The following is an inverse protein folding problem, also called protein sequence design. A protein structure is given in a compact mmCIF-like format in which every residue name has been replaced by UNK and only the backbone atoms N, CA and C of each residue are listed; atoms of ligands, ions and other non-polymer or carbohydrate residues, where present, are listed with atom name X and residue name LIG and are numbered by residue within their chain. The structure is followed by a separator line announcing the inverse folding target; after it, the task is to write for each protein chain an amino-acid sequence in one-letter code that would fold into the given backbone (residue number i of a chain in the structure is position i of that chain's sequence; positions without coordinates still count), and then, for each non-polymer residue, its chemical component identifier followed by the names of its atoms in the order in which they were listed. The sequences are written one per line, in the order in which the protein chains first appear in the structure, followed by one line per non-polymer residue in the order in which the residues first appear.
data_IF_057776475947
#
_entry.id   IF_057776475947
#
_cell.length_a   1.000
_cell.length_b   1.000
_cell.length_c   1.000
_cell.angle_alpha   90.00
_cell.angle_beta   90.00
_cell.angle_gamma   90.00
#
_symmetry.space_group_name_H-M   'P 1'
#
loop_
_entity.id
_entity.type
_entity.pdbx_description
1 polymer ?
#
# COMPACT_ATOMS: atom_id res chain seq x y z
N UNK A 1 5.21 -37.00 -3.21
CA UNK A 1 5.90 -35.11 -3.43
C UNK A 1 4.90 -34.42 -3.71
N UNK A 2 4.98 -33.41 -2.87
CA UNK A 2 4.49 -32.27 -3.55
C UNK A 2 4.08 -31.84 -4.03
N UNK A 3 3.23 -31.34 -5.27
CA UNK A 3 3.95 -30.09 -6.32
C UNK A 3 4.70 -29.27 -5.97
N UNK A 4 5.72 -28.77 -6.51
CA UNK A 4 6.05 -27.37 -6.07
C UNK A 4 4.93 -26.08 -6.39
N UNK A 5 4.54 -25.78 -5.84
CA UNK A 5 3.80 -24.18 -6.16
C UNK A 5 3.91 -23.27 -7.02
N UNK A 6 3.10 -23.00 -8.39
CA UNK A 6 3.18 -22.76 -9.29
C UNK A 6 3.57 -20.81 -9.23
N UNK A 7 3.75 -20.56 -7.97
CA UNK A 7 4.29 -19.46 -7.43
C UNK A 7 3.39 -19.34 -5.73
N UNK A 8 4.73 -18.38 -5.41
CA UNK A 8 4.69 -17.97 -3.74
C UNK A 8 4.73 -16.78 -3.53
N UNK A 9 3.45 -16.05 -2.56
CA UNK A 9 3.23 -14.73 -2.28
C UNK A 9 3.17 -14.92 -0.43
N UNK A 10 4.22 -14.36 -0.14
CA UNK A 10 4.36 -13.99 1.31
C UNK A 10 4.35 -12.67 1.50
N UNK A 11 4.36 -11.85 2.52
CA UNK A 11 5.19 -10.33 2.78
C UNK A 11 5.87 -10.01 2.97
N UNK A 12 7.31 -11.07 2.56
CA UNK A 12 8.64 -10.63 2.51
C UNK A 12 8.86 -11.37 1.09
N UNK A 13 8.45 -12.07 0.46
CA UNK A 13 8.82 -12.88 -0.52
C UNK A 13 7.50 -13.02 -1.77
N UNK A 14 7.97 -12.72 -3.29
CA UNK A 14 7.26 -13.18 -4.38
C UNK A 14 8.03 -13.43 -5.30
N UNK A 15 7.76 -15.26 -5.92
CA UNK A 15 8.10 -15.66 -6.65
C UNK A 15 6.99 -16.15 -7.85
N UNK A 16 7.75 -16.07 -9.02
CA UNK A 16 6.56 -17.08 -10.26
C UNK A 16 5.46 -16.25 -10.78
N UNK A 17 4.74 -16.77 -11.73
CA UNK A 17 3.39 -15.36 -12.18
C UNK A 17 2.42 -15.86 -11.69
N UNK A 18 2.43 -14.86 -10.66
CA UNK A 18 0.98 -14.65 -9.97
C UNK A 18 -0.14 -14.99 -10.57
N UNK A 19 -1.17 -15.69 -10.35
CA UNK A 19 -2.23 -16.35 -10.70
C UNK A 19 -3.74 -15.29 -9.46
N UNK A 20 -4.11 -14.38 -10.00
CA UNK A 20 -4.66 -13.55 -8.86
C UNK A 20 -5.86 -14.49 -8.45
N UNK A 21 -6.67 -15.37 -9.69
CA UNK A 21 -8.18 -16.12 -8.79
C UNK A 21 -7.56 -16.58 -7.98
N UNK A 22 -6.57 -17.62 -8.25
CA UNK A 22 -5.92 -18.66 -7.51
C UNK A 22 -5.80 -18.00 -6.07
N UNK A 23 -4.98 -17.24 -5.79
CA UNK A 23 -4.93 -16.34 -4.97
C UNK A 23 -5.48 -15.88 -3.90
N UNK A 24 -6.62 -15.20 -4.32
CA UNK A 24 -7.92 -14.84 -3.95
C UNK A 24 -8.56 -16.18 -3.43
N UNK A 25 -8.75 -17.13 -3.75
CA UNK A 25 -9.22 -18.45 -3.46
C UNK A 25 -8.24 -18.90 -1.75
N UNK A 26 -7.06 -19.22 -2.73
CA UNK A 26 -6.40 -19.35 -1.37
C UNK A 26 -5.82 -18.66 0.24
N UNK A 27 -6.40 -16.99 -0.08
CA UNK A 27 -6.36 -16.19 1.03
C UNK A 27 -7.68 -16.20 1.42
N UNK A 28 -8.73 -16.72 0.78
CA UNK A 28 -9.68 -16.35 1.43
C UNK A 28 -10.80 -15.12 0.81
N UNK A 29 -10.45 -14.51 -0.15
CA UNK A 29 -10.46 -12.82 -0.16
C UNK A 29 -12.15 -13.21 -0.91
N UNK A 30 -12.81 -11.80 -0.65
CA UNK A 30 -14.43 -11.41 -1.64
C UNK A 30 -13.56 -10.32 -3.13
N UNK A 31 -14.13 -11.10 -4.19
CA UNK A 31 -14.13 -10.57 -5.62
C UNK A 31 -14.44 -8.96 -5.01
N UNK A 32 -13.60 -7.87 -5.68
CA UNK A 32 -14.14 -6.51 -6.22
C UNK A 32 -14.81 -6.48 -7.14
N UNK A 33 -16.03 -6.69 -7.01
CA UNK A 33 -17.24 -6.62 -8.23
C UNK A 33 -17.62 -5.41 -8.86
N UNK A 34 -18.22 -5.47 -9.28
CA UNK A 34 -18.68 -4.03 -10.66
C UNK A 34 -20.27 -3.23 -9.14
N UNK A 35 -20.34 -4.31 -8.37
CA UNK A 35 -21.65 -3.81 -7.71
C UNK A 35 -21.04 -2.48 -6.70
N UNK A 36 -20.03 -3.22 -5.70
CA UNK A 36 -18.97 -2.25 -5.09
C UNK A 36 -18.33 -1.37 -5.55
N UNK A 37 -17.80 -1.39 -6.71
CA UNK A 37 -17.44 -0.54 -7.46
C UNK A 37 -18.00 0.96 -8.07
N UNK A 38 -19.51 0.27 -8.46
CA UNK A 38 -20.28 1.02 -8.63
C UNK A 38 -20.95 1.95 -7.60
N UNK A 39 -20.73 1.55 -6.10
CA UNK A 39 -21.34 1.96 -4.93
C UNK A 39 -20.45 3.02 -4.79
N UNK A 40 -18.77 2.54 -4.21
CA UNK A 40 -17.77 3.62 -4.30
C UNK A 40 -17.91 5.07 -5.09
N UNK A 41 -18.09 4.51 -6.67
CA UNK A 41 -18.35 5.66 -7.58
C UNK A 41 -19.70 6.32 -7.18
N UNK A 42 -20.54 5.74 -6.47
CA UNK A 42 -21.90 7.00 -6.40
C UNK A 42 -21.65 7.70 -5.05
N UNK A 43 -21.24 7.35 -4.27
CA UNK A 43 -20.50 7.82 -3.16
C UNK A 43 -19.38 8.62 -3.70
N UNK A 44 -18.82 8.63 -4.05
CA UNK A 44 -17.12 9.45 -4.60
C UNK A 44 -18.04 10.85 -5.12
N UNK A 45 -18.92 10.42 -5.71
CA UNK A 45 -19.74 11.85 -6.47
C UNK A 45 -18.65 12.42 -7.78
N UNK A 46 -17.54 11.32 -8.36
CA UNK A 46 -16.72 11.11 -9.21
C UNK A 46 -16.31 9.91 -9.82
N UNK A 47 -15.69 10.50 -11.09
CA UNK A 47 -15.20 8.78 -12.06
C UNK A 47 -14.09 8.16 -10.85
N UNK A 48 -14.76 6.67 -11.04
CA UNK A 48 -13.51 6.08 -10.05
C UNK A 48 -12.25 6.40 -10.45
N UNK A 49 -11.39 6.13 -9.40
CA UNK A 49 -10.04 5.81 -9.72
C UNK A 49 -9.47 4.80 -10.88
N UNK A 50 -8.32 5.69 -11.51
CA UNK A 50 -8.33 4.55 -12.73
C UNK A 50 -7.65 3.19 -12.04
N UNK A 51 -6.98 3.25 -10.75
CA UNK A 51 -6.74 1.66 -10.45
C UNK A 51 -7.52 1.06 -9.89
N UNK A 52 -8.86 1.34 -9.90
CA UNK A 52 -9.80 0.67 -9.66
C UNK A 52 -10.80 0.37 -11.11
N UNK A 53 -10.72 0.89 -12.21
CA UNK A 53 -11.62 0.75 -13.47
C UNK A 53 -11.05 -0.17 -14.11
N UNK A 54 -9.40 -0.30 -13.97
CA UNK A 54 -8.36 -0.83 -14.67
C UNK A 54 -8.28 -2.30 -14.43
N UNK A 55 -8.57 -2.54 -12.64
CA UNK A 55 -8.33 -4.20 -12.01
C UNK A 55 -7.13 -3.78 -11.74
N UNK A 56 -6.43 -2.93 -10.88
CA UNK A 56 -5.34 -3.04 -10.28
C UNK A 56 -5.63 -3.37 -9.03
N UNK A 57 -6.73 -2.88 -8.58
CA UNK A 57 -7.59 -3.31 -7.31
C UNK A 57 -8.53 -4.48 -7.63
N UNK A 58 -8.47 -5.43 -7.07
CA UNK A 58 -9.35 -7.03 -7.49
C UNK A 58 -10.49 -7.52 -6.22
N UNK A 59 -9.36 -7.73 -5.35
CA UNK A 59 -9.63 -7.95 -4.34
C UNK A 59 -10.26 -7.81 -2.45
N UNK A 60 -11.22 -7.80 -1.74
CA UNK A 60 -11.60 -7.40 -0.46
C UNK A 60 -11.40 -8.17 0.57
N UNK A 61 -11.48 -7.74 1.61
CA UNK A 61 -12.25 -8.07 2.81
C UNK A 61 -13.04 -7.53 3.69
N UNK A 62 -14.36 -7.26 3.55
CA UNK A 62 -15.30 -6.91 4.42
C UNK A 62 -15.58 -5.17 3.72
N UNK A 63 -14.73 -4.75 2.78
CA UNK A 63 -15.53 -3.27 2.04
C UNK A 63 -16.83 -3.12 2.08
N UNK A 64 -17.98 -3.94 1.55
CA UNK A 64 -19.89 -3.67 1.93
C UNK A 64 -19.89 -3.33 3.14
N UNK A 65 -19.50 -4.08 4.35
CA UNK A 65 -19.30 -3.38 5.96
C UNK A 65 -19.11 -1.87 5.90
N UNK A 66 -18.13 -0.97 5.61
CA UNK A 66 -17.42 -0.11 5.59
C UNK A 66 -18.10 0.98 4.87
N UNK A 67 -18.70 0.69 3.64
CA UNK A 67 -19.40 1.39 3.28
C UNK A 67 -21.02 1.38 3.70
N UNK A 68 -21.61 0.32 4.11
CA UNK A 68 -22.88 0.49 4.67
C UNK A 68 -22.62 1.31 5.93
N UNK A 69 -21.68 1.31 7.10
CA UNK A 69 -21.44 2.14 7.88
C UNK A 69 -21.27 3.74 7.10
N UNK A 70 -20.25 4.00 6.78
CA UNK A 70 -20.47 5.40 5.76
C UNK A 70 -21.34 6.37 5.94
N UNK A 71 -22.23 5.30 4.91
CA UNK A 71 -24.20 5.92 4.18
C UNK A 71 -24.41 6.06 5.56
N UNK A 72 -24.40 5.02 6.70
CA UNK A 72 -25.47 5.49 7.58
C UNK A 72 -24.78 7.24 8.70
N UNK A 73 -23.81 7.53 8.14
CA UNK A 73 -23.16 8.56 8.79
C UNK A 73 -21.89 8.74 9.68
N UNK A 74 -21.62 7.13 9.85
CA UNK A 74 -20.26 6.57 10.67
C UNK A 74 -18.91 6.53 9.60
N UNK A 75 -18.18 7.78 9.33
CA UNK A 75 -17.21 7.98 8.68
C UNK A 75 -16.07 7.02 9.11
N UNK A 76 -15.64 5.85 7.95
CA UNK A 76 -14.27 5.21 8.43
C UNK A 76 -12.98 6.36 8.71
N UNK A 77 -11.52 5.92 8.42
CA UNK A 77 -10.22 5.91 8.29
C UNK A 77 -9.90 4.95 6.98
N UNK A 78 -8.96 5.54 6.49
CA UNK A 78 -8.01 5.12 5.83
C UNK A 78 -6.85 4.93 6.63
N UNK A 79 -5.99 3.44 5.97
CA UNK A 79 -4.17 3.62 6.81
C UNK A 79 -3.91 3.06 5.80
N UNK A 80 -2.89 2.98 5.51
CA UNK A 80 -1.28 2.31 5.03
C UNK A 80 -0.04 2.49 5.36
N UNK A 81 1.00 1.70 4.92
CA UNK A 81 2.38 1.81 5.73
C UNK A 81 3.15 1.69 4.95
N UNK A 82 4.53 1.91 5.49
CA UNK A 82 5.75 2.01 4.50
C UNK A 82 6.59 1.25 5.99
N UNK A 83 7.45 0.38 5.15
CA UNK A 83 8.97 0.04 6.24
C UNK A 83 10.19 0.67 5.05
N UNK A 84 10.76 1.44 5.91
CA UNK A 84 11.80 2.38 5.07
C UNK A 84 13.03 1.71 4.95
N UNK A 85 13.64 0.93 3.84
CA UNK A 85 14.84 0.44 3.69
C UNK A 85 15.65 0.98 2.76
N UNK A 86 15.31 1.95 1.86
CA UNK A 86 15.77 2.95 0.65
C UNK A 86 14.75 3.82 -0.28
N UNK A 87 15.37 4.35 -1.29
CA UNK A 87 14.35 5.15 -1.87
C UNK A 87 12.66 4.74 -2.76
N UNK A 88 11.89 4.98 -2.32
CA UNK A 88 10.69 4.79 -3.32
C UNK A 88 10.54 4.91 -4.72
N UNK A 89 10.16 3.43 -5.24
CA UNK A 89 9.58 3.70 -6.59
C UNK A 89 7.98 3.75 -6.90
N UNK A 90 7.80 3.63 -8.47
CA UNK A 90 6.39 4.14 -8.68
C UNK A 90 5.39 3.74 -8.08
N UNK A 91 5.58 2.03 -8.20
CA UNK A 91 4.66 0.96 -7.61
C UNK A 91 4.44 1.16 -5.89
N UNK A 92 5.39 1.45 -5.38
CA UNK A 92 5.06 1.96 -3.94
C UNK A 92 4.56 3.19 -3.67
N UNK A 93 3.78 4.18 -4.94
CA UNK A 93 2.43 5.11 -4.18
C UNK A 93 1.36 4.16 -4.75
N UNK A 94 0.97 3.27 -5.54
CA UNK A 94 -0.47 2.63 -5.87
C UNK A 94 -0.87 2.60 -4.39
N UNK A 95 -0.63 2.36 -3.32
CA UNK A 95 -1.85 2.18 -2.27
C UNK A 95 -2.02 3.68 -1.99
N UNK A 96 -1.15 4.68 -1.67
CA UNK A 96 -1.42 5.79 -1.49
C UNK A 96 -1.75 6.99 -2.10
N UNK A 97 -1.56 6.43 -3.51
CA UNK A 97 -2.53 7.32 -4.89
C UNK A 97 -4.13 7.23 -4.62
N UNK A 98 -4.27 5.70 -4.21
CA UNK A 98 -5.77 5.38 -3.76
C UNK A 98 -6.60 5.62 -2.61
N UNK A 99 -5.70 6.05 -1.47
CA UNK A 99 -5.65 6.62 -0.46
C UNK A 99 -5.85 7.87 -0.76
N UNK A 100 -5.48 8.64 -1.08
CA UNK A 100 -5.39 10.33 -1.45
C UNK A 100 -6.57 10.20 -2.03
N UNK A 101 -6.72 9.53 -3.41
CA UNK A 101 -8.71 9.78 -3.43
C UNK A 101 -9.41 9.80 -2.77
N UNK A 102 -9.37 8.82 -2.69
CA UNK A 102 -10.69 8.22 -1.02
C UNK A 102 -11.03 9.23 -0.40
N UNK A 103 -9.24 9.63 0.37
CA UNK A 103 -9.31 11.01 1.12
C UNK A 103 -10.47 12.12 0.49
N UNK A 104 -9.86 12.39 -0.44
CA UNK A 104 -10.66 13.45 -1.34
C UNK A 104 -12.05 13.58 -1.40
N UNK A 105 -12.39 12.32 -1.80
CA UNK A 105 -13.57 12.22 -2.32
C UNK A 105 -14.43 11.78 -1.33
N UNK A 106 -14.50 11.08 -0.36
CA UNK A 106 -15.50 10.93 0.79
C UNK A 106 -15.11 11.42 1.88
N UNK A 107 -13.70 12.43 1.88
CA UNK A 107 -13.81 13.36 2.99
C UNK A 107 -13.51 12.73 4.63
N UNK A 108 -12.18 11.69 4.28
CA UNK A 108 -12.01 10.77 5.30
C UNK A 108 -10.80 11.18 6.03
N UNK A 109 -10.24 10.58 7.19
CA UNK A 109 -9.12 10.47 7.64
C UNK A 109 -7.94 9.38 6.86
N UNK A 110 -6.78 10.15 7.01
CA UNK A 110 -5.93 8.85 5.95
C UNK A 110 -4.38 8.85 7.95
N UNK A 111 -4.57 7.62 7.62
CA UNK A 111 -3.05 7.38 8.96
C UNK A 111 -1.96 6.76 7.97
N UNK A 112 -0.69 7.28 8.31
CA UNK A 112 0.52 6.67 7.51
C UNK A 112 1.04 6.18 8.86
N UNK A 113 1.50 4.59 8.54
CA UNK A 113 2.83 4.38 9.29
C UNK A 113 3.97 3.93 8.49
N UNK A 114 5.48 4.50 9.15
CA UNK A 114 6.26 5.20 8.49
C UNK A 114 7.11 3.86 9.72
N UNK A 115 7.26 2.22 9.73
CA UNK A 115 8.10 1.19 10.28
C UNK A 115 9.81 1.36 10.65
N UNK A 116 10.16 2.44 10.79
CA UNK A 116 11.70 2.75 10.81
C UNK A 116 12.44 1.98 11.96
N UNK A 117 11.42 1.16 12.95
CA UNK A 117 11.87 0.22 13.59
C UNK A 117 12.03 -1.12 13.19
N UNK A 118 11.02 -1.68 12.21
CA UNK A 118 10.64 -2.76 11.71
C UNK A 118 12.08 -3.26 10.73
N UNK A 119 12.41 -2.25 9.69
CA UNK A 119 13.13 -2.43 9.03
C UNK A 119 14.41 -2.82 9.37
N UNK A 120 14.64 -1.84 10.84
CA UNK A 120 16.08 -1.92 11.57
C UNK A 120 15.90 -3.08 12.21
N UNK A 121 15.28 -3.35 12.88
CA UNK A 121 15.10 -4.98 13.35
C UNK A 121 15.05 -6.19 12.01
N UNK A 122 14.62 -5.91 11.47
CA UNK A 122 14.55 -7.15 10.17
C UNK A 122 16.30 -7.64 8.82
N UNK A 123 16.75 -6.06 9.38
CA UNK A 123 17.62 -5.53 8.04
C UNK A 123 19.17 -5.74 8.89
N UNK A 124 19.77 -6.70 9.24
CA UNK A 124 21.54 -6.56 9.68
C UNK A 124 22.26 -5.40 9.89
N UNK A 125 22.27 -5.19 8.60
CA UNK A 125 23.49 -3.94 8.01
C UNK A 125 22.71 -2.56 8.02
N UNK A 126 21.57 -2.46 8.30
CA UNK A 126 20.80 -0.93 8.50
C UNK A 126 20.95 -0.82 9.65
N UNK A 127 21.77 0.71 9.87
CA UNK A 127 22.03 1.40 11.07
C UNK A 127 20.25 2.08 11.17
N UNK A 128 20.36 2.63 12.82
CA UNK A 128 19.28 3.42 13.06
C UNK A 128 18.96 4.93 12.55
N UNK A 129 20.02 5.40 11.83
CA UNK A 129 20.28 6.67 11.35
C UNK A 129 19.82 6.28 9.79
N UNK A 130 20.22 5.60 9.60
CA UNK A 130 19.77 5.20 7.97
C UNK A 130 18.12 4.76 7.82
N UNK A 131 17.82 4.15 9.02
CA UNK A 131 16.02 3.63 8.61
C UNK A 131 15.33 4.83 8.84
N UNK A 132 16.25 6.27 9.98
CA UNK A 132 15.19 6.92 10.44
C UNK A 132 15.22 8.11 8.66
N UNK A 133 16.43 8.23 8.31
CA UNK A 133 16.69 9.07 7.34
C UNK A 133 15.96 8.45 6.28
N UNK A 134 15.83 6.80 5.38
CA UNK A 134 15.09 6.23 4.65
C UNK A 134 13.57 7.00 5.47
N UNK A 135 13.11 6.45 6.49
CA UNK A 135 11.58 6.81 6.90
C UNK A 135 11.08 8.47 6.57
N UNK A 136 12.08 9.16 6.48
CA UNK A 136 11.59 10.66 6.83
C UNK A 136 12.02 10.71 5.27
N UNK A 137 12.73 10.24 4.17
CA UNK A 137 12.47 10.65 2.80
C UNK A 137 11.33 9.71 2.08
N UNK A 138 11.17 8.57 2.57
CA UNK A 138 9.94 7.94 2.29
C UNK A 138 8.76 8.67 2.42
N UNK A 139 8.20 9.29 3.67
CA UNK A 139 7.88 10.15 4.21
C UNK A 139 7.23 11.35 3.14
N UNK A 140 8.02 11.93 2.93
CA UNK A 140 8.60 13.05 2.28
C UNK A 140 7.29 12.86 0.72
N UNK A 141 8.05 11.72 -0.21
CA UNK A 141 7.54 11.10 -0.91
C UNK A 141 5.72 10.52 -1.15
N UNK A 142 5.57 10.42 0.26
CA UNK A 142 4.46 9.41 -0.43
C UNK A 142 2.98 10.80 0.67
N UNK A 143 3.65 11.92 1.17
CA UNK A 143 3.14 13.32 1.43
C UNK A 143 2.62 14.26 -0.35
N UNK A 144 4.12 14.19 -1.02
CA UNK A 144 3.90 14.33 -2.29
C UNK A 144 2.83 14.14 -3.12
N UNK A 145 1.77 12.41 -2.95
CA UNK A 145 0.98 12.37 -3.85
C UNK A 145 -0.10 13.01 -3.46
N UNK A 146 0.00 14.40 -2.38
CA UNK A 146 -1.03 14.92 -2.38
C UNK A 146 -2.08 14.80 -1.15
N UNK A 147 -2.13 14.45 -0.32
CA UNK A 147 -2.74 14.24 0.71
C UNK A 147 -3.34 15.67 1.23
N UNK A 148 -4.60 15.72 2.21
CA UNK A 148 -4.59 17.05 3.12
C UNK A 148 -4.12 17.24 4.07
N UNK A 149 -3.38 18.25 4.50
CA UNK A 149 -2.46 18.34 5.69
C UNK A 149 -3.56 17.91 7.06
N UNK A 150 -4.98 18.67 7.16
CA UNK A 150 -6.10 18.62 8.33
C UNK A 150 -6.39 17.42 8.19
N UNK A 151 -6.13 16.44 7.37
CA UNK A 151 -7.00 14.67 7.66
C UNK A 151 -6.15 14.14 7.66
N UNK A 152 -4.26 14.18 7.43
CA UNK A 152 -4.04 13.13 7.27
C UNK A 152 -2.62 13.25 8.82
N UNK A 153 -2.18 11.88 9.01
CA UNK A 153 -2.00 11.78 10.31
C UNK A 153 -0.38 10.73 10.27
N UNK A 154 0.32 10.87 10.75
CA UNK A 154 1.96 10.12 10.53
C UNK A 154 1.99 9.34 11.64
N UNK A 155 2.33 8.01 12.03
CA UNK A 155 2.96 7.38 13.12
C UNK A 155 4.51 7.14 12.26
N UNK A 156 5.35 7.58 13.29
CA UNK A 156 6.81 7.16 12.12
C UNK A 156 7.03 6.41 13.74
N UNK A 157 7.33 5.17 14.21
CA UNK A 157 7.39 4.33 14.78
C UNK A 157 7.86 4.75 16.20
N UNK A 158 9.67 5.18 15.86
CA UNK A 158 10.53 5.26 17.27
C UNK A 158 10.11 7.06 17.44
N UNK A 159 9.37 7.89 16.75
CA UNK A 159 8.78 8.95 17.82
C UNK A 159 7.40 9.18 18.12
N UNK A 160 6.60 8.02 17.23
CA UNK A 160 5.31 8.05 17.89
C UNK A 160 5.22 6.74 19.00
N UNK A 161 6.16 6.40 19.55
CA UNK A 161 6.03 5.27 20.43
C UNK A 161 4.93 5.61 21.59
N UNK A 162 4.99 6.65 22.40
CA UNK A 162 4.70 7.24 23.16
C UNK A 162 3.07 7.65 23.10
N UNK A 163 2.50 7.81 21.83
CA UNK A 163 1.28 7.63 21.40
C UNK A 163 0.57 6.13 21.46
N UNK A 164 1.67 5.31 20.82
CA UNK A 164 1.69 3.87 20.02
C UNK A 164 1.38 2.68 21.74
N UNK A 165 1.79 2.99 22.21
CA UNK A 165 2.38 1.72 23.93
C UNK A 165 1.61 1.52 24.30
N UNK A 166 0.37 1.86 24.87
CA UNK A 166 -0.44 1.38 25.53
C UNK A 166 -1.16 0.58 25.11
N UNK A 167 -1.65 1.10 23.51
CA UNK A 167 -2.36 -0.05 22.46
C UNK A 167 -1.89 -0.96 22.30
N UNK A 168 -0.51 -1.13 21.94
CA UNK A 168 0.25 -2.03 22.02
C UNK A 168 0.59 -3.12 22.95
N UNK A 169 0.66 -2.46 24.36
CA UNK A 169 0.56 -3.73 25.48
C UNK A 169 -0.58 -4.54 25.24
N UNK A 170 -1.46 -3.93 25.22
CA UNK A 170 -3.37 -4.78 24.69
C UNK A 170 -3.39 -5.59 23.87
N UNK A 171 -2.80 -4.66 22.73
CA UNK A 171 -2.24 -5.96 21.59
C UNK A 171 -1.84 -7.04 21.38
N UNK A 172 -0.32 -6.52 22.19
CA UNK A 172 0.68 -7.63 22.60
C UNK A 172 0.36 -9.17 23.60
N UNK A 173 -0.95 -8.66 24.78
CA UNK A 173 -1.19 -9.20 25.43
C UNK A 173 -2.17 -10.46 25.30
N UNK A 174 -2.56 -10.14 23.80
CA UNK A 174 -3.48 -11.33 23.40
C UNK A 174 -3.22 -11.82 21.80
N UNK A 175 -1.63 -11.99 21.68
CA UNK A 175 -0.99 -12.24 20.42
C UNK A 175 0.18 -13.46 20.84
N UNK A 176 -0.35 -14.76 20.77
CA UNK A 176 0.46 -15.62 21.33
C UNK A 176 1.70 -15.71 20.64
N UNK A 177 2.85 -16.20 21.05
CA UNK A 177 4.29 -16.38 20.53
C UNK A 177 3.59 -17.80 19.02
N UNK A 178 2.78 -18.55 19.26
CA UNK A 178 2.40 -19.82 18.23
C UNK A 178 1.54 -19.24 16.98
N UNK A 179 1.04 -18.32 17.21
CA UNK A 179 0.65 -17.63 16.45
C UNK A 179 1.78 -16.29 15.19
N UNK A 180 2.19 -15.81 15.89
CA UNK A 180 3.04 -14.95 15.12
C UNK A 180 3.86 -15.79 14.46
N UNK A 181 4.51 -16.87 14.98
CA UNK A 181 5.36 -18.30 14.53
C UNK A 181 4.54 -18.90 13.08
N UNK A 182 3.55 -19.16 13.43
CA UNK A 182 3.06 -19.71 12.46
C UNK A 182 2.37 -18.66 11.26
N UNK A 183 2.24 -17.49 11.53
CA UNK A 183 1.61 -16.48 10.37
C UNK A 183 2.91 -15.87 9.98
N UNK A 184 3.73 -15.92 10.41
CA UNK A 184 5.17 -15.03 9.67
C UNK A 184 6.61 -16.18 9.24
N UNK A 185 6.39 -17.27 9.37
CA UNK A 185 7.41 -18.45 9.71
C UNK A 185 8.54 -17.88 10.54
N UNK A 186 8.51 -17.29 11.18
CA UNK A 186 10.15 -16.82 12.00
C UNK A 186 10.67 -18.04 12.54
N UNK A 187 11.87 -17.99 11.99
CA UNK A 187 12.77 -19.01 12.73
C UNK A 187 12.80 -18.78 14.31
N UNK A 188 13.64 -19.68 14.92
CA UNK A 188 13.75 -19.48 16.57
C UNK A 188 14.45 -18.57 17.05
N UNK A 189 16.05 -18.16 16.09
CA UNK A 189 16.69 -16.79 16.00
C UNK A 189 16.21 -15.37 15.31
N UNK A 190 14.99 -15.69 15.30
CA UNK A 190 14.29 -14.04 15.04
C UNK A 190 14.09 -13.46 16.37
N UNK A 191 14.50 -11.85 16.23
CA UNK A 191 15.40 -11.12 17.26
C UNK A 191 13.77 -11.02 18.37
N UNK A 192 13.73 -10.53 19.24
CA UNK A 192 12.28 -10.35 19.87
C UNK A 192 11.55 -8.77 19.26
N UNK A 193 12.12 -7.83 18.95
CA UNK A 193 12.02 -6.49 18.43
C UNK A 193 11.15 -7.17 17.37
N UNK A 194 11.20 -7.96 16.26
CA UNK A 194 10.52 -8.41 14.77
C UNK A 194 9.28 -8.88 15.53
N UNK A 195 9.54 -9.67 16.36
CA UNK A 195 7.96 -10.15 17.34
C UNK A 195 7.26 -9.20 17.73
N UNK A 196 7.75 -8.39 18.64
CA UNK A 196 7.15 -7.17 19.00
C UNK A 196 6.11 -6.34 17.87
N UNK A 197 6.84 -6.42 17.08
CA UNK A 197 6.91 -5.52 15.78
C UNK A 197 4.92 -6.03 14.86
N UNK A 198 5.05 -7.32 15.60
CA UNK A 198 3.39 -7.91 15.42
C UNK A 198 2.19 -7.27 15.97
N UNK A 199 2.90 -6.61 17.39
CA UNK A 199 1.09 -5.90 17.85
C UNK A 199 1.54 -4.06 17.55
N UNK A 200 2.81 -3.80 17.44
CA UNK A 200 2.85 -2.16 16.95
C UNK A 200 2.37 -2.16 15.20
N UNK A 201 2.50 -2.78 14.84
CA UNK A 201 1.56 -2.99 13.25
C UNK A 201 0.40 -2.58 13.32
N UNK A 202 -0.32 -3.70 13.99
CA UNK A 202 -2.42 -3.70 14.51
C UNK A 202 -2.63 -2.20 14.93
N UNK A 203 -1.39 -1.13 16.03
CA UNK A 203 -2.00 -0.36 16.85
C UNK A 203 -3.04 0.69 15.21
N UNK A 204 -2.78 1.23 14.71
CA UNK A 204 -2.63 2.14 13.47
C UNK A 204 -4.35 1.66 13.38
N UNK A 205 -4.85 0.01 13.22
CA UNK A 205 -6.24 -0.37 12.90
C UNK A 205 -6.64 0.22 14.06
N UNK A 206 -6.49 0.25 14.81
CA UNK A 206 -7.53 0.61 15.85
C UNK A 206 -7.49 1.79 16.68
N UNK A 207 -6.30 2.70 16.68
CA UNK A 207 -5.80 3.89 17.12
C UNK A 207 -7.07 4.77 17.01
N UNK A 208 -7.77 5.11 15.93
CA UNK A 208 -8.79 6.44 16.13
C UNK A 208 -10.30 5.83 16.87
N UNK A 209 -10.58 4.58 17.14
CA UNK A 209 -11.83 3.91 17.83
C UNK A 209 -11.17 4.00 19.52
N UNK A 210 -9.52 4.02 19.75
CA UNK A 210 -9.25 3.85 21.16
C UNK A 210 -9.27 5.34 21.68
N UNK A 211 -8.71 6.53 20.64
CA UNK A 211 -9.11 7.80 21.04
C UNK A 211 -10.33 8.37 20.96
N UNK A 212 -11.28 7.82 20.46
CA UNK A 212 -12.64 8.46 20.46
C UNK A 212 -13.71 7.63 21.34
N UNK A 213 -13.11 6.90 21.71
CA UNK A 213 -13.65 5.92 22.79
C UNK A 213 -14.77 5.26 21.82
N UNK A 214 -15.23 5.11 20.27
CA UNK A 214 -15.71 4.64 19.63
C UNK A 214 -15.32 4.15 18.92
N UNK A 215 -16.92 3.02 18.12
CA UNK A 215 -16.16 2.36 17.14
C UNK A 215 -15.82 2.97 15.79
N UNK A 216 -14.50 3.20 15.15
CA UNK A 216 -14.55 4.31 13.91
C UNK A 216 -14.11 2.90 12.86
N UNK A 217 -14.68 2.59 11.63
CA UNK A 217 -13.95 1.58 10.61
C UNK A 217 -12.83 1.93 10.15
N UNK A 218 -11.78 0.52 10.05
CA UNK A 218 -10.94 0.90 9.26
C UNK A 218 -10.68 0.29 7.90
N UNK A 219 -10.40 1.14 6.67
CA UNK A 219 -10.45 0.42 5.55
C UNK A 219 -8.91 0.72 5.16
N UNK A 220 -8.34 -0.18 4.45
CA UNK A 220 -6.58 -0.58 4.04
C UNK A 220 -6.64 -1.00 2.85
N UNK A 221 -6.15 -0.28 1.62
CA UNK A 221 -5.68 -0.38 0.59
C UNK A 221 -4.08 -0.55 0.62
N UNK A 222 -4.36 -1.64 0.38
CA UNK A 222 -2.12 -2.69 0.20
C UNK A 222 -2.41 -3.69 -0.85
N UNK A 223 -1.43 -3.91 -0.97
CA UNK A 223 -1.16 -4.52 -1.90
C UNK A 223 -1.60 -6.42 -1.27
N UNK A 224 -1.40 -7.26 -2.15
CA UNK A 224 -2.27 -8.63 -1.69
C UNK A 224 -1.31 -9.46 -0.53
N UNK A 225 -0.26 -8.77 -1.07
CA UNK A 225 1.04 -9.39 -0.06
C UNK A 225 1.21 -9.05 1.32
N UNK A 226 0.59 -8.30 1.80
CA UNK A 226 0.32 -7.53 3.26
C UNK A 226 -0.82 -8.18 3.72
N UNK A 227 -1.55 -9.35 3.23
CA UNK A 227 -3.08 -9.79 3.65
C UNK A 227 -2.59 -10.79 4.93
N UNK A 228 -1.54 -11.48 5.45
CA UNK A 228 -1.57 -12.19 6.57
C UNK A 228 -1.16 -11.54 7.76
N UNK A 229 -0.62 -10.07 7.69
CA UNK A 229 -0.47 -9.49 9.04
C UNK A 229 -1.56 -8.70 9.35
N UNK A 230 -2.71 -7.98 8.15
CA UNK A 230 -3.84 -7.63 8.75
C UNK A 230 -4.70 -8.61 9.04
N UNK A 231 -4.49 -10.26 8.74
CA UNK A 231 -5.14 -11.12 9.34
C UNK A 231 -5.20 -11.48 11.13
N UNK A 232 -4.12 -11.11 11.35
CA UNK A 232 -3.85 -11.38 12.59
C UNK A 232 -4.23 -10.03 13.39
N UNK A 233 -4.00 -8.86 12.70
CA UNK A 233 -4.65 -7.92 13.42
C UNK A 233 -6.72 -7.90 13.32
N UNK A 234 -7.55 -8.89 12.42
CA UNK A 234 -8.72 -8.55 12.23
C UNK A 234 -8.90 -9.80 13.15
N UNK A 235 -8.28 -10.98 13.18
CA UNK A 235 -8.66 -12.25 14.51
C UNK A 235 -8.79 -11.49 15.87
N UNK A 236 -7.84 -10.59 16.59
CA UNK A 236 -7.98 -9.80 17.28
C UNK A 236 -8.85 -8.80 18.01
N UNK A 237 -9.45 -8.53 16.44
CA UNK A 237 -10.71 -7.15 16.83
C UNK A 237 -11.57 -7.02 17.84
N UNK A 238 -12.57 -8.36 17.60
CA UNK A 238 -13.26 -8.34 18.05
C UNK A 238 -13.12 -8.47 19.95
N UNK A 239 -11.68 -9.51 20.09
CA UNK A 239 -11.72 -9.67 21.56
C UNK A 239 -10.81 -8.11 22.54
N UNK A 240 -10.81 -7.45 21.76
CA UNK A 240 -9.98 -5.90 21.56
C UNK A 240 -11.24 -4.84 21.76
N UNK A 241 -12.76 -5.08 21.43
CA UNK A 241 -13.66 -4.58 21.34
C UNK A 241 -13.75 -3.58 20.02
N UNK A 242 -13.05 -3.51 18.74
CA UNK A 242 -12.73 -2.86 17.68
C UNK A 242 -13.53 -3.74 16.32
N UNK A 243 -13.88 -2.74 15.86
CA UNK A 243 -14.25 -3.07 14.53
C UNK A 243 -12.93 -3.41 13.50
N UNK A 244 -13.25 -4.98 12.46
CA UNK A 244 -12.11 -5.82 12.27
C UNK A 244 -12.37 -4.51 11.13
N UNK A 245 -10.57 -4.49 10.96
CA UNK A 245 -10.50 -3.43 9.79
C UNK A 245 -10.69 -4.55 8.66
N UNK A 246 -11.23 -3.47 7.31
CA UNK A 246 -11.82 -3.83 6.09
C UNK A 246 -9.94 -3.70 4.93
N UNK A 247 -9.75 -4.77 4.48
CA UNK A 247 -8.76 -4.64 2.92
C UNK A 247 -9.23 -4.47 1.63
N UNK A 248 -8.75 -3.28 0.77
CA UNK A 248 -8.74 -3.37 -0.71
C UNK A 248 -7.26 -4.13 -1.02
N UNK A 249 -7.56 -5.28 -1.86
CA UNK A 249 -6.25 -5.90 -2.12
C UNK A 249 -5.35 -5.00 -3.70
N UNK A 250 -4.73 -4.83 -3.91
CA UNK A 250 -3.82 -4.39 -4.93
C UNK A 250 -3.30 -5.64 -6.21
N UNK A 251 -2.88 -5.88 -7.46
CA UNK A 251 -2.33 -6.40 -7.84
C UNK A 251 -0.40 -5.90 -7.42
N UNK A 252 0.21 -6.92 -7.33
CA UNK A 252 1.65 -6.10 -7.78
C UNK A 252 1.80 -6.26 -8.87
N UNK A 253 2.61 -4.61 -9.08
CA UNK A 253 3.17 -4.26 -10.37
C UNK A 253 4.64 -5.17 -10.63
N UNK A 254 4.42 -5.34 -11.97
CA UNK A 254 5.86 -5.71 -12.70
C UNK A 254 7.39 -5.08 -12.30
N UNK A 255 8.58 -5.97 -11.93
CA UNK A 255 9.69 -5.56 -11.92
C UNK A 255 9.84 -5.05 -13.27
N UNK A 256 10.96 -3.80 -13.88
CA UNK A 256 11.09 -3.28 -15.37
C UNK A 256 11.51 -4.87 -16.12
N UNK A 257 12.21 -5.90 -15.63
CA UNK A 257 13.07 -6.63 -16.11
C UNK A 257 11.91 -7.86 -16.17
N UNK A 258 10.66 -7.34 -15.77
CA UNK A 258 10.39 -8.46 -16.32
C UNK A 258 9.67 -9.90 -15.00
N UNK A 259 10.37 -9.58 -13.53
CA UNK A 259 9.99 -9.89 -12.65
C UNK A 259 8.42 -9.62 -11.91
N UNK A 260 8.44 -10.52 -11.05
CA UNK A 260 6.77 -10.75 -10.58
C UNK A 260 6.57 -9.88 -9.97
N UNK A 261 7.43 -8.95 -8.93
CA UNK A 261 7.28 -7.53 -8.53
C UNK A 261 8.46 -6.53 -8.70
N UNK A 262 8.34 -5.53 -8.54
CA UNK A 262 9.22 -4.44 -8.51
C UNK A 262 9.40 -4.31 -7.25
N UNK A 263 11.13 -4.34 -6.71
CA UNK A 263 11.62 -4.25 -5.55
C UNK A 263 13.12 -3.52 -5.50
N UNK A 264 13.01 -3.05 -4.19
CA UNK A 264 14.15 -2.10 -4.22
C UNK A 264 15.39 -3.15 -3.80
N UNK A 265 15.54 -4.36 -3.79
CA UNK A 265 16.58 -5.30 -2.92
C UNK A 265 17.58 -5.60 -4.36
N UNK A 266 17.53 -6.43 -5.13
CA UNK A 266 18.86 -6.67 -5.86
C UNK A 266 19.59 -5.89 -7.31
N UNK A 267 18.52 -5.82 -8.17
CA UNK A 267 19.05 -4.75 -9.14
C UNK A 267 18.05 -3.57 -9.05
N UNK A 268 18.94 -2.79 -8.98
CA UNK A 268 18.23 -1.17 -9.29
C UNK A 268 17.68 -0.62 -10.94
N UNK A 269 18.05 -1.60 -11.56
CA UNK A 269 17.39 -1.22 -12.95
C UNK A 269 16.35 -2.27 -13.45
N UNK A 270 16.04 -2.67 -11.78
CA UNK A 270 14.85 -3.52 -12.18
C UNK A 270 13.14 -2.61 -11.18
N UNK A 271 13.71 -1.10 -10.92
CA UNK A 271 12.60 -0.58 -10.26
C UNK A 271 12.91 1.26 -11.22
N UNK A 272 11.56 1.41 -11.36
CA UNK A 272 11.72 3.10 -11.75
C UNK A 272 11.74 3.85 -10.55
N UNK A 273 12.72 4.48 -9.83
CA UNK A 273 12.88 5.04 -9.01
C UNK A 273 12.38 6.90 -8.86
N UNK A 274 11.18 6.91 -7.79
CA UNK A 274 11.09 8.55 -7.59
C UNK A 274 12.50 9.57 -7.44
N UNK A 275 13.52 9.25 -7.14
CA UNK A 275 14.82 10.00 -6.81
C UNK A 275 15.74 9.43 -8.40
N UNK A 276 15.29 8.85 -9.50
CA UNK A 276 15.88 8.81 -10.67
C UNK A 276 15.78 9.68 -11.36
N UNK A 277 17.52 10.22 -11.72
CA UNK A 277 17.77 11.41 -12.54
C UNK A 277 16.97 10.88 -13.64
N UNK A 278 16.74 11.70 -14.81
CA UNK A 278 16.25 12.12 -15.99
C UNK A 278 17.20 11.09 -17.22
N UNK A 279 18.21 11.18 -17.38
CA UNK A 279 18.73 9.89 -18.31
C UNK A 279 19.04 8.53 -17.57
N UNK A 280 18.92 8.34 -16.05
CA UNK A 280 18.35 7.12 -15.59
C UNK A 280 17.14 6.77 -15.88
N UNK A 281 16.20 7.01 -15.62
CA UNK A 281 14.96 6.94 -15.87
C UNK A 281 14.51 6.68 -17.14
N UNK A 282 14.53 7.39 -18.23
CA UNK A 282 14.82 7.13 -19.69
C UNK A 282 15.51 5.74 -19.74
N UNK A 283 17.26 5.69 -19.56
CA UNK A 283 17.81 3.95 -19.94
C UNK A 283 17.22 3.10 -19.63
N UNK A 284 16.20 3.00 -18.13
CA UNK A 284 16.01 2.42 -17.71
C UNK A 284 14.15 1.75 -18.20
N UNK A 285 14.06 2.71 -19.09
CA UNK A 285 12.40 2.64 -19.72
C UNK A 285 12.93 1.99 -20.92
N UNK A 286 14.31 2.05 -21.64
CA UNK A 286 14.24 1.99 -23.05
C UNK A 286 14.61 0.34 -22.47
N UNK A 287 15.41 0.14 -21.81
CA UNK A 287 15.74 -1.63 -21.38
C UNK A 287 15.20 -2.19 -20.99
N UNK A 288 13.52 -1.83 -20.06
CA UNK A 288 12.50 -2.83 -19.77
C UNK A 288 11.90 -3.63 -20.65
N UNK A 289 11.83 -4.85 -20.14
CA UNK A 289 11.01 -5.99 -20.54
C UNK A 289 9.87 -5.73 -21.30
N UNK A 290 9.63 -6.30 -22.48
CA UNK A 290 8.45 -5.94 -23.27
C UNK A 290 7.59 -7.51 -23.83
N UNK A 291 6.40 -7.13 -23.89
CA UNK A 291 5.66 -8.42 -24.64
C UNK A 291 5.88 -8.62 -26.48
N UNK A 292 6.82 -7.80 -26.35
CA UNK A 292 6.99 -7.80 -28.14
C UNK A 292 7.50 -8.96 -28.58
N UNK A 293 8.05 -8.94 -30.22
CA UNK A 293 8.51 -9.90 -31.02
C UNK A 293 10.03 -9.84 -30.70
N UNK A 294 10.80 -10.99 -31.83
CA UNK A 294 12.02 -10.66 -32.07
C UNK A 294 12.17 -10.29 -33.35
N UNK A 295 11.65 -10.12 -34.08
CA UNK A 295 10.92 -8.93 -35.13
C UNK A 295 10.63 -7.63 -35.03
N UNK A 296 10.77 -6.63 -35.79
CA UNK A 296 9.80 -5.58 -36.47
C UNK A 296 8.90 -5.79 -37.02
N UNK A 297 8.73 -6.64 -37.89
CA UNK A 297 8.25 -7.68 -39.31
C UNK A 297 6.98 -8.60 -38.82
N UNK A 298 7.35 -9.62 -37.64
CA UNK A 298 6.63 -10.06 -36.82
C UNK A 298 5.78 -9.56 -35.77
N UNK A 299 5.77 -8.52 -35.45
CA UNK A 299 5.67 -7.73 -34.15
C UNK A 299 4.48 -6.80 -34.87
N UNK A 300 4.43 -6.70 -36.09
CA UNK A 300 3.79 -5.76 -37.17
C UNK A 300 2.40 -6.89 -37.52
N UNK A 301 2.88 -8.13 -37.54
CA UNK A 301 2.37 -9.38 -38.00
C UNK A 301 0.98 -9.73 -37.38
N UNK A 302 1.89 -10.20 -35.88
CA UNK A 302 1.41 -10.53 -34.67
C UNK A 302 0.82 -9.69 -33.36
N UNK A 303 1.26 -8.93 -33.38
CA UNK A 303 1.04 -7.94 -32.12
C UNK A 303 1.80 -8.44 -31.08
N UNK A 304 1.76 -7.49 -30.10
CA UNK A 304 1.98 -7.73 -28.82
C UNK A 304 1.86 -8.60 -27.61
N UNK A 305 2.08 -9.20 -26.65
CA UNK A 305 1.26 -9.20 -25.83
C UNK A 305 1.15 -8.42 -24.65
N UNK A 306 0.37 -7.44 -24.11
CA UNK A 306 0.55 -6.51 -22.98
C UNK A 306 0.49 -7.12 -22.08
N UNK A 307 -0.07 -8.43 -21.37
CA UNK A 307 -0.12 -8.84 -20.02
C UNK A 307 0.88 -9.17 -19.43
N UNK A 308 1.89 -9.46 -20.08
CA UNK A 308 3.11 -9.83 -19.37
C UNK A 308 4.11 -8.66 -19.54
N UNK A 309 4.12 -7.42 -20.01
CA UNK A 309 4.36 -6.05 -20.14
C UNK A 309 4.96 -5.31 -19.18
N UNK A 310 6.16 -5.38 -18.86
CA UNK A 310 6.51 -3.66 -18.01
C UNK A 310 6.23 -2.31 -18.51
N UNK A 311 6.11 -2.35 -19.18
CA UNK A 311 6.04 -1.26 -19.79
C UNK A 311 4.54 -0.85 -20.00
N UNK A 312 3.82 -1.74 -20.28
CA UNK A 312 1.93 -1.66 -20.04
C UNK A 312 1.16 -1.44 -19.22
N UNK A 313 2.11 -2.33 -18.04
CA UNK A 313 1.75 -1.89 -16.51
C UNK A 313 1.89 -0.55 -15.84
N UNK A 314 3.17 0.01 -16.49
CA UNK A 314 3.18 1.35 -16.16
C UNK A 314 2.06 2.38 -16.72
N UNK A 315 1.85 2.06 -18.13
CA UNK A 315 0.73 2.78 -18.45
C UNK A 315 -0.64 2.37 -17.49
N UNK A 316 -0.75 1.36 -17.62
CA UNK A 316 -1.92 0.51 -16.91
C UNK A 316 -2.16 1.04 -15.45
N UNK A 317 -0.79 1.28 -14.33
CA UNK A 317 -1.43 2.06 -13.01
C UNK A 317 -1.22 2.95 -13.35
N UNK A 318 -0.36 3.97 -13.60
CA UNK A 318 -0.34 5.64 -13.84
C UNK A 318 0.17 6.53 -15.01
N UNK A 319 0.04 6.05 -15.45
CA UNK A 319 0.97 6.69 -17.15
C UNK A 319 -0.16 7.07 -18.12
N UNK A 320 -1.42 6.27 -18.29
CA UNK A 320 -2.19 6.59 -19.25
C UNK A 320 -3.31 7.57 -17.94
N UNK A 321 -3.51 8.60 -18.52
CA UNK A 321 -4.36 10.01 -17.74
C UNK A 321 -5.76 9.65 -17.79
N UNK A 322 -6.42 8.78 -19.16
CA UNK A 322 -7.93 8.47 -19.21
C UNK A 322 -7.53 7.35 -19.48
N UNK A 323 -9.00 6.00 -19.82
CA UNK A 323 -9.03 4.94 -20.32
C UNK A 323 -9.05 5.35 -21.79
N UNK A 324 -9.34 5.90 -22.17
CA UNK A 324 -9.39 5.96 -23.68
C UNK A 324 -7.74 5.62 -24.34
N UNK A 325 -7.08 6.91 -23.56
CA UNK A 325 -5.64 6.37 -23.91
C UNK A 325 -4.83 4.82 -23.82
N UNK A 326 -5.79 4.67 -22.96
CA UNK A 326 -4.60 3.39 -22.39
C UNK A 326 -5.69 1.92 -23.37
N UNK A 327 -6.59 2.35 -23.68
CA UNK A 327 -6.97 1.52 -24.49
C UNK A 327 -6.71 1.18 -25.82
N UNK A 328 -6.54 2.63 -25.95
CA UNK A 328 -5.75 2.54 -27.95
C UNK A 328 -4.43 2.21 -27.59
N UNK A 329 -3.62 2.35 -26.69
CA UNK A 329 -2.49 1.97 -26.31
C UNK A 329 -2.15 -0.01 -26.43
N UNK A 330 -3.23 -0.52 -25.24
CA UNK A 330 -3.38 -1.64 -25.41
C UNK A 330 -4.02 -2.05 -26.93
N UNK A 331 -4.71 -1.68 -27.43
CA UNK A 331 -5.61 -1.84 -28.76
C UNK A 331 -4.30 -2.09 -29.80
N UNK A 332 -3.10 -0.75 -29.97
CA UNK A 332 -2.48 -1.20 -30.87
C UNK A 332 -0.93 -1.41 -30.99
N UNK A 333 -0.49 -2.13 -29.49
CA UNK A 333 0.28 -3.26 -28.93
C UNK A 333 -0.42 -4.26 -29.13
N UNK A 334 -1.67 -4.63 -29.59
CA UNK A 334 -1.96 -6.02 -29.59
C UNK A 334 -1.91 -6.22 -31.32
N UNK A 335 -2.23 -5.16 -32.01
CA UNK A 335 -2.46 -5.07 -33.05
C UNK A 335 -1.02 -4.99 -34.18
N UNK A 336 0.04 -4.81 -32.96
CA UNK A 336 1.25 -4.42 -33.95
C UNK A 336 1.53 -3.10 -34.51
N UNK A 337 0.10 -2.39 -34.35
CA UNK A 337 0.56 -0.90 -34.72
C UNK A 337 1.35 -0.11 -34.10
N UNK A 338 1.61 0.11 -33.04
CA UNK A 338 2.36 0.09 -31.64
C UNK A 338 3.70 -0.48 -31.82
N UNK A 339 5.06 0.19 -32.13
CA UNK A 339 5.88 -1.15 -31.92
C UNK A 339 7.09 -0.50 -30.50
N UNK A 340 7.51 -1.66 -29.67
CA UNK A 340 7.85 -1.62 -28.25
C UNK A 340 8.92 -0.44 -28.31
N UNK A 341 9.59 -0.13 -29.07
CA UNK A 341 10.38 1.32 -29.11
C UNK A 341 9.69 2.78 -29.22
N UNK A 342 8.79 2.82 -29.90
CA UNK A 342 7.97 4.35 -29.69
C UNK A 342 6.86 3.75 -28.85
N UNK A 343 6.32 2.97 -28.38
CA UNK A 343 5.35 2.89 -26.76
C UNK A 343 6.25 3.08 -25.40
N UNK A 344 7.90 2.68 -25.59
CA UNK A 344 8.65 3.36 -24.19
C UNK A 344 8.83 4.98 -24.66
N UNK A 345 9.17 5.46 -25.94
CA UNK A 345 9.58 6.93 -26.65
C UNK A 345 7.94 7.30 -25.89
N UNK A 346 7.04 6.85 -26.13
CA UNK A 346 5.94 7.63 -25.50
C UNK A 346 5.61 7.70 -24.04
N UNK A 347 6.30 6.85 -23.10
CA UNK A 347 6.27 5.94 -21.88
C UNK A 347 7.33 7.57 -21.38
N UNK A 348 8.74 7.89 -21.84
CA UNK A 348 9.78 8.26 -21.32
C UNK A 348 9.18 9.63 -21.03
N UNK A 349 7.93 10.45 -22.53
CA UNK A 349 7.68 11.74 -22.92
C UNK A 349 6.71 12.01 -21.28
N UNK A 350 5.85 10.79 -20.97
CA UNK A 350 4.94 10.83 -19.48
C UNK A 350 6.06 11.10 -18.14
N UNK A 351 6.87 10.45 -18.14
CA UNK A 351 7.79 10.07 -16.70
C UNK A 351 8.41 10.53 -16.54
N UNK A 352 9.38 11.55 -17.58
CA UNK A 352 9.91 12.69 -16.93
C UNK A 352 9.67 13.77 -15.97
N UNK A 353 8.37 14.56 -16.41
CA UNK A 353 7.29 15.24 -16.47
C UNK A 353 7.00 14.91 -14.93
N UNK A 354 6.77 13.70 -14.75
CA UNK A 354 5.63 13.59 -13.14
C UNK A 354 6.91 13.20 -12.53
N UNK A 355 8.03 12.53 -12.54
CA UNK A 355 9.40 12.68 -11.60
C UNK A 355 9.74 14.24 -11.42
N UNK A 356 9.67 15.07 -12.23
CA UNK A 356 9.98 16.44 -11.86
C UNK A 356 9.32 17.24 -10.71
N UNK A 357 7.83 16.99 -11.23
CA UNK A 357 6.56 17.55 -10.37
C UNK A 357 6.52 16.96 -8.96
N UNK A 358 6.76 15.03 -9.27
CA UNK A 358 6.80 14.91 -8.05
C UNK A 358 8.22 15.13 -7.18
N UNK A 359 9.49 15.19 -7.07
CA UNK A 359 10.25 16.34 -6.73
C UNK A 359 10.11 17.55 -6.36
N UNK A 360 9.34 18.15 -6.73
CA UNK A 360 8.28 19.77 -6.26
C UNK A 360 7.43 19.73 -5.69
N UNK A 361 6.55 18.85 -5.43
CA UNK A 361 5.93 18.03 -4.39
C UNK A 361 6.42 17.74 -3.42
N UNK A 362 7.50 16.84 -3.34
CA UNK A 362 8.01 16.65 -2.10
C UNK A 362 9.06 17.94 -1.04
N UNK A 363 9.06 18.56 -1.89
CA UNK A 363 9.73 19.75 -0.90
C UNK A 363 8.14 20.43 -0.68
N UNK A 364 7.74 20.57 -1.14
CA UNK A 364 6.29 21.30 -0.74
C UNK A 364 5.73 20.88 0.60
N UNK A 365 5.83 19.02 0.73
CA UNK A 365 5.78 18.20 1.56
C UNK A 365 6.20 19.00 3.10
N UNK A 366 7.96 19.00 2.43
CA UNK A 366 8.68 19.68 3.70
C UNK A 366 7.89 19.90 4.74
N UNK A 367 7.25 21.59 4.16
CA UNK A 367 6.64 22.20 4.95
C UNK A 367 5.78 21.53 5.69
N UNK A 368 5.32 21.26 5.69
CA UNK A 368 4.34 20.37 6.77
C UNK A 368 3.95 18.97 7.43
N UNK A 369 5.39 18.22 7.04
CA UNK A 369 5.52 16.81 7.44
C UNK A 369 5.71 16.34 8.77
N UNK A 370 6.21 17.43 9.52
CA UNK A 370 6.97 16.96 11.23
C UNK A 370 5.34 17.18 11.86
N UNK A 371 4.49 18.39 10.95
CA UNK A 371 3.24 18.73 11.58
C UNK A 371 1.85 17.81 11.74
N UNK A 372 2.61 16.78 11.33
CA UNK A 372 1.30 15.50 11.25
C UNK A 372 1.77 14.31 11.93
N UNK A 373 2.94 14.35 12.05
CA UNK A 373 3.21 13.15 12.68
C UNK A 373 3.08 13.14 14.61
N UNK A 374 2.08 12.38 14.63
CA UNK A 374 1.70 11.93 16.18
C UNK A 374 2.61 11.25 17.19
N UNK A 375 2.87 12.18 18.13
CA UNK A 375 3.62 11.70 19.25
C UNK A 375 3.57 11.00 20.46
N UNK A 376 2.65 11.80 20.57
CA UNK A 376 1.57 12.04 21.86
C UNK A 376 0.24 11.41 21.44
N UNK A 377 0.07 10.75 22.48
CA UNK A 377 -1.80 10.30 22.74
C UNK A 377 -2.81 11.59 23.25
N UNK A 378 -3.42 11.91 22.65
CA UNK A 378 -4.54 12.79 23.08
C UNK A 378 -4.62 12.87 24.63
N UNK A 379 -4.98 13.89 25.40
CA UNK A 379 -5.35 13.65 26.96
C UNK A 379 -6.63 12.60 27.34
N UNK A 380 -6.86 11.91 27.71
CA UNK A 380 -8.21 11.23 27.92
C UNK A 380 -8.17 9.79 27.20
N UNK A 381 -7.13 9.56 26.28
CA UNK A 381 -6.99 8.68 25.16
C UNK A 381 -7.12 7.13 26.52
N UNK A 382 -7.76 6.05 26.23
CA UNK A 382 -7.34 5.03 26.78
C UNK A 382 -8.78 3.73 27.18
N UNK A 383 -9.64 3.65 26.27
CA UNK A 383 -10.50 3.06 26.45
C UNK A 383 -11.46 2.64 25.10
N UNK A 384 -11.15 0.81 25.35
CA UNK A 384 -11.66 0.22 24.28
C UNK A 384 -13.40 0.84 23.90
N UNK A 385 -13.70 0.91 22.79
CA UNK A 385 -15.47 0.94 22.91
C UNK A 385 -16.31 -0.22 23.86
N UNK A 386 -16.69 -0.14 24.59
CA UNK A 386 -17.65 -0.63 25.52
C UNK A 386 -17.35 -1.11 26.70
N UNK A 387 -16.16 -0.77 27.04
CA UNK A 387 -15.13 -1.19 28.70
C UNK A 387 -15.70 -0.51 29.90
N UNK A 388 -16.10 -0.93 30.60
CA UNK A 388 -16.86 -0.48 31.80
C UNK A 388 -16.52 0.73 32.65
N UNK A 389 -14.74 1.22 31.99
CA UNK A 389 -14.06 1.88 32.42
C UNK A 389 -14.06 3.50 32.23
N UNK A 390 -15.08 3.97 31.26
CA UNK A 390 -15.13 5.47 30.76
C UNK A 390 -15.82 6.09 31.53
N UNK A 391 -16.19 6.03 32.94
CA UNK A 391 -17.13 6.48 33.34
C UNK A 391 -16.94 7.24 35.08
N UNK A 392 -16.07 7.05 35.32
CA UNK A 392 -15.39 6.87 36.75
C UNK A 392 -14.28 7.98 36.96
N UNK A 393 -13.68 8.33 36.13
CA UNK A 393 -12.05 9.28 36.55
C UNK A 393 -12.86 10.57 36.54
N UNK A 394 -14.05 11.09 35.93
CA UNK A 394 -14.14 12.72 36.67
C UNK A 394 -14.83 13.32 37.56
N UNK A 395 -14.75 12.50 38.95
CA UNK A 395 -15.56 13.24 39.74
C UNK A 395 -14.61 12.83 40.93
N UNK A 396 -13.30 13.91 40.97
CA UNK A 396 -12.23 14.01 42.62
C UNK A 396 -11.38 14.91 42.16
N UNK A 397 -11.74 16.18 41.91
CA UNK A 397 -10.77 17.25 42.95
C UNK A 397 -11.37 18.72 42.58
#
# INVERSE_FOLDING_TARGET
MAEKPEFVVTPYEVKGRVDYAKLREQFGTQELDAALLGRIGRLAKAPLHPLLRRGMYYSHRDLGRVLDEYEKGNPFFLYSGRGPSGPLHTSHLIPFELCQWLQQQLDVEMYIQITDDEKFWFRPNLTREESRRWGYENLLDILAVGFDPKRTHVFFDTRSIGAMYSLAVDVAKKIPYSTVKAVFGFPPSTNIGLVFYTALQTVPCFYPSWVRGRAVPCLIPAGIDQDPHFRVTRDLAESLGYPKPALLHSQMAPGLLGDAKMSTGQEKENALFLDDPPKVAEKKIRKAFTGGRTSIEEQRRLGATPEICSIWALWRTKFAPDDTEFDTITRECRSGALLCGDCKGRLVERVLPFLEEHRAARERAREWADSVIIEHAPEGAGSAPGSPGAAQLTSGR
#
